data_IF_479370932209
#
_entry.id   IF_479370932209
#
_cell.length_a   1.000
_cell.length_b   1.000
_cell.length_c   1.000
_cell.angle_alpha   90.00
_cell.angle_beta   90.00
_cell.angle_gamma   90.00
#
_symmetry.space_group_name_H-M   'P 1'
#
loop_
_entity.id
_entity.type
_entity.pdbx_description
1 polymer ?
#
# COMPACT_ATOMS: atom_id res chain seq x y z
N UNK A 1 -8.05 -15.18 -4.36
CA UNK A 1 -8.76 -14.59 -2.97
C UNK A 1 -8.00 -13.11 -2.77
N UNK A 2 -9.12 -12.60 -2.49
CA UNK A 2 -8.64 -10.92 -1.90
C UNK A 2 -9.32 -10.72 -0.21
N UNK A 3 -8.27 -11.20 0.83
CA UNK A 3 -8.40 -10.43 1.99
C UNK A 3 -7.96 -8.93 1.57
N UNK A 4 -8.56 -8.51 2.86
CA UNK A 4 -8.97 -6.92 2.58
C UNK A 4 -8.15 -6.44 2.20
N UNK A 5 -6.55 -6.51 3.12
CA UNK A 5 -5.42 -5.79 2.78
C UNK A 5 -4.01 -6.80 2.57
N UNK A 6 -4.19 -7.42 1.62
CA UNK A 6 -3.15 -9.07 1.70
C UNK A 6 -3.61 -9.63 0.00
N UNK A 7 -2.63 -9.12 -0.67
CA UNK A 7 -2.07 -10.04 -1.83
C UNK A 7 -2.00 -11.73 -2.05
N UNK A 8 -2.89 -12.51 -2.23
CA UNK A 8 -2.36 -13.83 -2.67
C UNK A 8 -2.02 -14.69 -3.87
N UNK A 9 -1.28 -15.18 -3.84
CA UNK A 9 -0.98 -16.11 -5.02
C UNK A 9 -0.88 -17.24 -4.39
N UNK A 10 -1.92 -18.39 -5.41
CA UNK A 10 -2.18 -19.77 -4.95
C UNK A 10 -2.07 -19.97 -5.96
N UNK A 11 -1.33 -21.81 -5.87
CA UNK A 11 -0.56 -22.60 -6.82
C UNK A 11 -0.64 -23.64 -6.60
N UNK A 12 -1.41 -24.89 -7.28
CA UNK A 12 -1.10 -26.13 -7.06
C UNK A 12 -0.14 -26.74 -7.81
N UNK A 13 1.10 -27.45 -6.98
CA UNK A 13 2.57 -27.87 -7.67
C UNK A 13 2.20 -29.08 -6.55
N UNK A 14 3.02 -30.28 -7.66
CA UNK A 14 2.98 -31.32 -6.88
C UNK A 14 4.18 -31.44 -5.87
N UNK A 15 4.29 -32.22 -4.60
CA UNK A 15 4.93 -32.04 -3.16
C UNK A 15 6.22 -31.79 -3.72
N UNK A 16 6.56 -33.03 -4.56
CA UNK A 16 7.92 -33.28 -5.22
C UNK A 16 9.11 -32.20 -5.78
N UNK A 17 8.24 -30.17 -6.28
CA UNK A 17 8.17 -29.46 -7.09
C UNK A 17 8.54 -28.05 -5.69
N UNK A 18 8.03 -28.46 -4.77
CA UNK A 18 8.20 -27.47 -3.31
C UNK A 18 9.65 -27.31 -3.01
N UNK A 19 9.70 -26.21 -2.88
CA UNK A 19 11.05 -25.70 -2.08
C UNK A 19 11.36 -26.06 -0.70
N UNK A 20 12.10 -26.78 -0.84
CA UNK A 20 13.05 -27.22 0.61
C UNK A 20 12.69 -26.38 1.77
N UNK A 21 13.00 -24.99 1.60
CA UNK A 21 12.65 -24.45 2.36
C UNK A 21 11.48 -23.78 2.99
N UNK A 22 10.25 -24.04 1.99
CA UNK A 22 8.72 -24.14 2.70
C UNK A 22 8.17 -24.73 3.49
N UNK A 23 7.25 -24.51 3.93
CA UNK A 23 6.98 -24.75 5.26
C UNK A 23 5.83 -25.71 4.90
N UNK A 24 5.80 -27.17 4.66
CA UNK A 24 4.67 -28.27 4.93
C UNK A 24 3.58 -28.11 5.78
N UNK A 25 2.43 -27.84 6.10
CA UNK A 25 1.68 -28.60 6.74
C UNK A 25 1.15 -28.95 6.71
N UNK A 26 0.37 -30.64 7.00
CA UNK A 26 -0.76 -31.59 6.54
C UNK A 26 -1.98 -31.16 7.34
N UNK A 27 -2.98 -31.12 6.46
CA UNK A 27 -4.46 -30.74 7.13
C UNK A 27 -5.22 -32.26 6.39
N UNK A 28 -5.20 -33.20 7.06
CA UNK A 28 -6.31 -34.23 6.27
C UNK A 28 -5.50 -34.77 5.12
N UNK A 29 -5.97 -34.55 3.98
CA UNK A 29 -5.59 -35.28 2.64
C UNK A 29 -4.83 -33.87 1.79
N UNK A 30 -4.81 -32.68 2.22
CA UNK A 30 -4.60 -31.24 1.81
C UNK A 30 -2.95 -31.49 2.30
N UNK A 31 -2.29 -30.84 1.38
CA UNK A 31 -0.79 -30.47 2.24
C UNK A 31 -0.74 -29.07 1.50
N UNK A 32 -0.58 -27.80 2.43
CA UNK A 32 -0.39 -26.67 2.13
C UNK A 32 1.47 -26.49 1.94
N UNK A 33 1.92 -25.94 1.36
CA UNK A 33 3.02 -25.72 1.17
C UNK A 33 3.31 -23.87 1.68
N UNK A 34 3.58 -23.50 2.58
CA UNK A 34 3.89 -21.49 3.06
C UNK A 34 5.22 -22.03 2.11
N UNK A 35 5.55 -19.87 1.68
CA UNK A 35 7.13 -19.80 2.23
C UNK A 35 7.52 -19.11 3.32
N UNK A 36 8.70 -19.16 3.75
CA UNK A 36 9.41 -19.25 4.77
C UNK A 36 9.18 -17.89 5.41
N UNK A 37 8.93 -16.20 4.36
CA UNK A 37 9.07 -15.48 4.77
C UNK A 37 7.56 -14.93 4.49
N UNK A 38 6.81 -15.34 4.33
CA UNK A 38 5.46 -15.65 4.58
C UNK A 38 4.41 -16.13 5.92
N UNK A 39 5.27 -16.77 6.47
CA UNK A 39 4.85 -17.62 7.64
C UNK A 39 4.22 -16.91 8.65
N UNK A 40 4.88 -15.61 9.42
CA UNK A 40 4.33 -14.69 10.16
C UNK A 40 3.83 -14.33 9.61
N UNK A 41 3.05 -13.39 8.45
CA UNK A 41 1.83 -12.58 7.96
C UNK A 41 0.83 -13.52 7.47
N UNK A 42 0.60 -15.11 8.07
CA UNK A 42 -0.63 -16.30 7.88
C UNK A 42 -0.41 -16.67 9.41
N UNK A 43 -0.62 -16.32 10.24
CA UNK A 43 -0.14 -16.69 11.49
C UNK A 43 -1.90 -16.53 12.00
N UNK A 44 -2.80 -17.37 12.48
CA UNK A 44 -3.66 -17.63 12.91
C UNK A 44 -4.79 -17.26 11.65
N UNK A 45 -4.48 -17.32 10.24
CA UNK A 45 -4.89 -17.23 9.63
C UNK A 45 -5.86 -18.94 9.25
N UNK A 46 -7.25 -18.41 8.74
CA UNK A 46 -7.87 -19.93 8.23
C UNK A 46 -8.10 -20.01 6.86
N UNK A 47 -8.02 -21.21 6.76
CA UNK A 47 -8.29 -21.57 5.24
C UNK A 47 -9.37 -22.61 5.40
N UNK A 48 -10.45 -22.22 5.27
CA UNK A 48 -11.99 -23.10 4.64
C UNK A 48 -11.70 -23.77 3.27
N UNK A 49 -11.92 -24.91 3.03
CA UNK A 49 -11.88 -25.55 1.68
C UNK A 49 -13.29 -26.39 1.99
N UNK A 50 -13.93 -26.00 0.85
CA UNK A 50 -15.41 -26.41 0.13
C UNK A 50 -15.31 -26.77 -1.08
N UNK A 51 -16.47 -27.40 -1.57
CA UNK A 51 -16.39 -28.33 -2.26
C UNK A 51 -16.38 -27.55 -3.90
N UNK A 52 -16.67 -25.95 -4.03
CA UNK A 52 -17.14 -24.97 -4.47
C UNK A 52 -15.86 -24.02 -4.45
N UNK A 53 -14.53 -23.96 -3.74
CA UNK A 53 -13.72 -23.58 -3.57
C UNK A 53 -12.81 -23.09 -2.30
N UNK A 54 -11.93 -22.15 -2.53
CA UNK A 54 -11.39 -21.81 -1.52
C UNK A 54 -11.30 -20.53 -0.60
N UNK A 55 -11.54 -20.75 0.91
CA UNK A 55 -11.90 -19.44 1.62
C UNK A 55 -10.82 -19.08 2.59
N UNK A 56 -10.25 -17.79 2.21
CA UNK A 56 -8.96 -17.56 3.21
C UNK A 56 -9.20 -16.22 3.98
N UNK A 57 -9.29 -16.66 5.60
CA UNK A 57 -9.78 -15.09 6.31
C UNK A 57 -8.52 -15.05 7.33
N UNK A 58 -8.21 -14.25 6.69
CA UNK A 58 -6.51 -13.55 7.74
C UNK A 58 -6.68 -12.79 8.53
N UNK A 59 -6.37 -12.57 9.82
CA UNK A 59 -6.78 -11.82 11.02
C UNK A 59 -5.90 -10.78 10.94
N UNK A 60 -4.49 -10.87 10.17
CA UNK A 60 -3.17 -9.96 10.16
C UNK A 60 -3.60 -8.96 9.17
N UNK A 61 -2.94 -7.81 9.43
CA UNK A 61 -2.65 -6.68 8.41
C UNK A 61 -1.11 -6.70 7.99
N UNK A 62 -0.60 -6.36 6.84
CA UNK A 62 0.59 -5.96 6.73
C UNK A 62 0.80 -4.98 7.60
N UNK A 63 1.68 -4.87 7.86
CA UNK A 63 2.86 -3.94 8.58
C UNK A 63 2.21 -2.77 7.91
N UNK A 64 1.90 -1.56 8.20
CA UNK A 64 1.78 -0.18 7.74
C UNK A 64 3.32 0.11 7.35
N UNK A 65 3.38 0.84 5.89
CA UNK A 65 4.97 0.99 5.65
C UNK A 65 5.76 1.10 7.20
N UNK A 66 6.49 0.66 7.48
CA UNK A 66 7.08 1.49 8.29
C UNK A 66 8.51 2.11 8.13
N UNK A 67 7.97 3.49 7.60
CA UNK A 67 8.76 3.82 7.32
C UNK A 67 10.10 4.33 8.41
N UNK A 68 11.41 3.97 8.38
CA UNK A 68 12.65 4.11 9.08
C UNK A 68 13.02 5.49 8.51
N UNK A 69 11.90 6.56 9.68
CA UNK A 69 11.76 8.10 9.53
C UNK A 69 13.46 8.42 10.24
N UNK A 70 14.40 7.52 11.12
CA UNK A 70 15.42 7.42 11.40
C UNK A 70 16.86 7.45 10.18
N UNK A 71 16.30 6.88 9.29
CA UNK A 71 17.72 6.82 8.20
C UNK A 71 17.60 7.87 7.45
N UNK A 72 16.56 8.79 7.57
CA UNK A 72 16.17 9.87 6.77
C UNK A 72 16.72 11.48 7.80
N UNK A 73 17.72 12.28 7.18
CA UNK A 73 17.78 13.25 8.57
C UNK A 73 16.29 13.97 8.30
N UNK A 74 16.70 14.66 9.40
CA UNK A 74 15.35 15.87 9.89
C UNK A 74 15.74 16.61 8.40
N UNK A 75 14.11 16.81 7.91
CA UNK A 75 13.80 18.31 6.71
C UNK A 75 14.47 19.25 6.96
N UNK A 76 15.50 20.17 5.83
CA UNK A 76 15.75 21.27 6.29
C UNK A 76 15.55 22.12 4.94
N UNK A 77 15.51 23.61 5.52
CA UNK A 77 15.24 24.56 4.65
C UNK A 77 14.13 25.09 5.10
N UNK A 78 13.63 25.80 3.76
CA UNK A 78 11.79 26.36 3.52
C UNK A 78 11.00 25.41 3.69
N UNK A 79 9.79 25.64 4.52
CA UNK A 79 8.73 24.89 4.36
C UNK A 79 8.46 24.18 2.69
N UNK A 80 8.59 24.56 1.63
CA UNK A 80 8.36 23.73 0.82
C UNK A 80 9.78 22.67 -0.13
N UNK A 81 10.90 23.27 0.59
CA UNK A 81 12.22 22.35 0.32
C UNK A 81 12.14 21.27 1.06
N UNK A 82 11.57 21.68 2.67
CA UNK A 82 10.96 20.11 3.42
C UNK A 82 10.24 19.23 3.16
N UNK A 83 9.36 19.86 2.35
CA UNK A 83 8.27 19.22 1.86
C UNK A 83 8.45 18.38 0.52
N UNK A 84 9.27 18.80 0.00
CA UNK A 84 9.88 18.16 -1.28
C UNK A 84 10.81 17.26 -1.04
N UNK A 85 11.66 17.30 0.13
CA UNK A 85 12.24 16.21 0.47
C UNK A 85 11.76 14.88 1.20
N UNK A 86 10.78 15.11 2.17
CA UNK A 86 9.48 13.96 2.63
C UNK A 86 8.68 13.64 1.40
N UNK A 87 8.41 14.23 0.48
CA UNK A 87 7.77 13.57 -0.98
C UNK A 87 8.65 12.71 -1.26
N UNK A 88 10.20 13.15 -2.20
CA UNK A 88 10.81 12.41 -2.48
C UNK A 88 11.26 11.37 -2.06
N UNK A 89 11.99 11.71 -0.23
CA UNK A 89 12.73 10.55 0.05
C UNK A 89 11.82 9.45 1.12
N UNK A 90 10.58 9.91 1.16
CA UNK A 90 9.89 8.92 1.98
C UNK A 90 8.80 8.42 1.55
N UNK A 91 7.99 9.30 1.23
CA UNK A 91 6.40 9.41 -0.14
C UNK A 91 6.56 8.44 -1.05
N UNK A 92 7.19 9.06 -2.06
CA UNK A 92 7.17 8.09 -3.68
C UNK A 92 7.90 7.11 -3.19
N UNK A 93 9.23 6.49 -2.85
CA UNK A 93 9.35 5.18 -2.44
C UNK A 93 8.50 4.28 -1.49
N UNK A 94 7.69 4.89 -0.63
CA UNK A 94 6.37 4.20 -0.30
C UNK A 94 5.31 3.70 -1.19
N UNK A 95 5.02 4.06 -1.84
CA UNK A 95 3.56 4.36 -3.32
C UNK A 95 4.37 3.78 -4.13
N UNK A 96 5.46 4.04 -4.58
CA UNK A 96 5.82 3.56 -6.06
C UNK A 96 5.74 2.02 -6.25
N UNK A 97 5.41 1.30 -5.41
CA UNK A 97 4.93 0.22 -6.00
C UNK A 97 3.73 -0.42 -6.29
N UNK A 98 2.64 0.45 -5.89
CA UNK A 98 1.22 0.68 -6.39
C UNK A 98 1.06 1.66 -7.76
N UNK A 99 2.44 1.96 -8.07
CA UNK A 99 2.10 2.86 -9.34
C UNK A 99 1.54 3.98 -9.40
N UNK A 100 2.01 4.66 -8.29
CA UNK A 100 1.65 6.23 -8.20
C UNK A 100 2.69 7.12 -7.65
N UNK A 101 3.06 7.85 -7.79
CA UNK A 101 3.58 9.46 -7.15
C UNK A 101 3.02 10.90 -6.56
N UNK A 102 3.74 11.19 -5.68
CA UNK A 102 3.32 12.50 -5.33
C UNK A 102 4.31 13.82 -5.34
N UNK A 103 3.71 15.04 -5.98
CA UNK A 103 4.47 15.85 -6.10
C UNK A 103 4.01 17.48 -5.34
N UNK A 104 5.09 18.00 -4.90
CA UNK A 104 4.68 19.34 -4.39
C UNK A 104 4.38 20.65 -5.68
N UNK A 105 2.78 21.33 -5.26
CA UNK A 105 2.75 22.15 -6.06
C UNK A 105 2.95 23.81 -5.95
N UNK A 106 2.84 23.71 -4.53
CA UNK A 106 3.20 24.56 -3.87
C UNK A 106 3.04 24.83 -2.16
N UNK A 107 3.45 25.90 -1.44
CA UNK A 107 2.97 26.19 -0.24
C UNK A 107 2.39 27.79 -0.03
N UNK A 108 1.68 27.82 1.12
CA UNK A 108 0.81 29.31 0.97
C UNK A 108 0.94 29.17 2.53
N UNK A 109 1.72 30.08 3.00
CA UNK A 109 1.98 30.28 4.60
C UNK A 109 2.53 28.55 5.26
N UNK A 110 1.50 28.17 5.73
CA UNK A 110 1.38 26.64 6.13
C UNK A 110 1.21 25.87 5.28
N UNK A 111 0.28 26.11 4.33
CA UNK A 111 -0.60 25.16 4.04
C UNK A 111 0.07 24.79 2.63
N UNK A 112 -0.34 23.24 2.24
CA UNK A 112 0.55 22.57 1.39
C UNK A 112 -0.13 21.98 -0.08
N UNK A 113 -0.04 22.59 -1.13
CA UNK A 113 -0.45 21.64 -2.27
C UNK A 113 -0.12 20.62 -2.79
N UNK A 114 -0.40 19.50 -2.74
CA UNK A 114 0.33 18.30 -3.73
C UNK A 114 -0.66 18.18 -4.88
N UNK A 115 0.09 17.65 -5.98
CA UNK A 115 -0.71 16.68 -6.77
C UNK A 115 -0.28 15.42 -6.42
N UNK A 116 -1.35 14.35 -6.89
CA UNK A 116 -0.99 12.95 -7.20
C UNK A 116 -0.68 12.59 -8.55
N UNK A 117 0.18 11.53 -8.83
CA UNK A 117 0.46 11.25 -10.21
C UNK A 117 0.14 9.51 -10.36
N UNK A 118 -0.05 9.21 -11.59
CA UNK A 118 -0.03 7.77 -11.92
C UNK A 118 -0.96 6.70 -10.99
N UNK A 119 -1.35 5.99 -10.79
CA UNK A 119 -1.99 5.52 -10.16
C UNK A 119 -2.71 5.86 -9.02
N UNK A 120 -1.81 6.64 -8.30
CA UNK A 120 -2.56 7.93 -7.47
C UNK A 120 -3.74 8.57 -7.78
N UNK A 121 -3.52 9.53 -9.12
CA UNK A 121 -4.45 10.14 -9.57
C UNK A 121 -5.46 9.43 -10.04
N UNK A 122 -5.57 8.38 -10.12
CA UNK A 122 -7.32 7.43 -11.00
C UNK A 122 -8.02 6.40 -10.44
N UNK A 123 -7.77 6.51 -9.04
CA UNK A 123 -8.44 5.33 -8.31
C UNK A 123 -9.28 6.09 -7.05
N UNK A 124 -10.36 5.89 -6.98
CA UNK A 124 -11.39 6.50 -5.82
C UNK A 124 -11.43 6.11 -4.68
N UNK A 125 -11.15 4.72 -4.31
CA UNK A 125 -10.99 4.37 -2.94
C UNK A 125 -9.43 4.18 -2.65
N UNK A 126 -8.70 3.95 -3.45
CA UNK A 126 -7.34 4.04 -3.29
C UNK A 126 -6.91 5.52 -3.16
N UNK A 127 -7.46 6.47 -3.28
CA UNK A 127 -7.05 7.94 -3.14
C UNK A 127 -7.08 8.58 -1.82
N UNK A 128 -8.41 7.62 -1.11
CA UNK A 128 -8.25 7.67 0.44
C UNK A 128 -7.32 7.19 1.42
N UNK A 129 -7.22 6.22 1.21
CA UNK A 129 -6.38 5.44 1.93
C UNK A 129 -4.77 6.16 1.54
N UNK A 130 -4.14 5.96 0.46
CA UNK A 130 -3.38 6.68 -0.27
C UNK A 130 -2.92 8.09 0.22
N UNK A 131 -4.05 8.83 0.16
CA UNK A 131 -3.99 10.39 1.05
C UNK A 131 -3.71 10.30 2.39
N UNK A 132 -4.52 9.65 2.82
CA UNK A 132 -4.33 9.45 4.47
C UNK A 132 -3.01 9.23 4.53
N UNK A 133 -2.08 7.87 4.37
CA UNK A 133 -1.03 8.15 4.40
C UNK A 133 0.11 9.07 4.39
N UNK A 134 -0.03 9.21 2.84
CA UNK A 134 1.04 10.92 2.76
C UNK A 134 0.78 11.94 3.76
N UNK A 135 -0.46 12.31 3.84
CA UNK A 135 -0.40 12.81 5.40
C UNK A 135 -0.27 12.73 6.64
N UNK A 136 -0.01 11.70 6.56
CA UNK A 136 0.35 10.62 8.01
C UNK A 136 1.89 11.03 7.98
N UNK A 137 2.69 11.29 7.04
CA UNK A 137 4.16 11.20 6.85
C UNK A 137 4.72 12.36 6.93
N UNK A 138 3.58 13.34 6.09
CA UNK A 138 4.07 15.12 5.65
C UNK A 138 4.31 15.51 7.33
N UNK A 139 2.83 14.97 8.03
CA UNK A 139 2.66 15.51 9.52
C UNK A 139 3.64 14.85 10.52
N UNK A 140 4.33 13.78 10.53
CA UNK A 140 4.86 13.15 11.39
C UNK A 140 6.43 13.75 11.46
N UNK A 141 6.78 13.96 9.66
CA UNK A 141 8.60 14.36 9.29
C UNK A 141 8.22 16.34 9.69
N UNK A 142 6.92 17.00 9.74
CA UNK A 142 7.04 18.47 9.52
C UNK A 142 5.73 18.90 10.56
N UNK A 143 5.64 18.48 12.32
CA UNK A 143 4.38 18.57 13.29
C UNK A 143 3.59 19.73 13.41
N UNK A 144 4.36 20.69 12.61
CA UNK A 144 3.49 22.06 12.43
C UNK A 144 2.46 22.12 11.25
N UNK A 145 2.40 21.04 9.93
CA UNK A 145 1.86 21.47 9.05
C UNK A 145 0.70 22.01 8.95
N UNK A 146 0.22 22.90 8.09
CA UNK A 146 -1.36 23.26 7.87
C UNK A 146 -1.84 22.69 7.04
N UNK A 147 -2.68 22.73 6.39
CA UNK A 147 -4.01 21.78 5.42
C UNK A 147 -2.70 21.43 4.40
N UNK A 148 -3.22 19.92 3.70
CA UNK A 148 -2.75 19.06 2.86
C UNK A 148 -3.38 19.67 1.80
N UNK A 149 -3.99 20.52 0.77
CA UNK A 149 -4.64 19.90 -0.32
C UNK A 149 -4.19 19.23 -1.54
N UNK A 150 -5.43 18.65 -1.77
CA UNK A 150 -4.49 17.52 -3.43
C UNK A 150 -5.20 18.80 -3.94
N UNK A 151 -4.81 18.75 -5.10
CA UNK A 151 -4.62 19.74 -6.73
C UNK A 151 -5.23 18.95 -7.73
N UNK A 152 -5.05 17.23 -7.37
CA UNK A 152 -5.15 16.66 -8.52
C UNK A 152 -6.73 16.59 -9.22
N UNK A 153 -6.80 16.56 -10.74
CA UNK A 153 -8.13 16.50 -11.10
C UNK A 153 -7.87 14.06 -11.33
N UNK A 154 -8.36 14.05 -10.60
CA UNK A 154 -8.62 13.18 -10.08
C UNK A 154 -9.37 12.55 -11.78
N UNK A 155 -10.04 12.79 -11.85
CA UNK A 155 -11.14 12.53 -13.63
C UNK A 155 -10.16 12.35 -14.89
N UNK A 156 -9.00 12.80 -14.94
CA UNK A 156 -8.53 12.92 -15.98
C UNK A 156 -7.14 12.16 -16.26
N UNK A 157 -7.30 11.37 -15.52
CA UNK A 157 -6.02 9.95 -15.33
C UNK A 157 -6.31 8.79 -16.47
N UNK A 158 -5.24 8.17 -16.59
CA UNK A 158 -5.17 7.13 -17.64
C UNK A 158 -5.70 5.73 -17.42
N UNK A 159 -6.61 5.81 -15.93
CA UNK A 159 -7.41 4.56 -15.57
C UNK A 159 -8.43 4.70 -15.06
N UNK A 160 -9.22 5.39 -15.40
CA UNK A 160 -10.70 5.73 -14.93
C UNK A 160 -11.43 4.47 -14.70
N UNK A 161 -11.15 3.91 -13.38
CA UNK A 161 -12.52 2.75 -13.63
C UNK A 161 -13.81 3.00 -13.05
N UNK A 162 -14.56 4.41 -13.44
CA UNK A 162 -15.62 4.37 -12.90
C UNK A 162 -16.40 4.83 -14.53
N UNK A 163 -16.49 3.88 -15.40
CA UNK A 163 -17.97 3.69 -16.23
C UNK A 163 -18.92 3.84 -15.43
N UNK A 164 -19.94 5.26 -15.41
CA UNK A 164 -20.98 5.27 -14.53
C UNK A 164 -21.37 4.20 -15.40
N UNK A 165 -22.64 3.94 -14.80
CA UNK A 165 -23.38 3.11 -15.08
C UNK A 165 -24.64 3.92 -15.94
N UNK A 166 -24.42 4.04 -17.08
CA UNK A 166 -25.39 5.37 -17.38
C UNK A 166 -26.88 4.35 -18.19
N UNK A 167 -27.78 3.88 -17.35
CA UNK A 167 -29.56 3.83 -17.14
C UNK A 167 -29.86 2.76 -18.59
#
# INVERSE_FOLDING_TARGET
MHGNDFAYELSFVPLSDVERTHRIERHGELALALRNEDIEKLDGALLDVKAGGLAMENPNRPASPTFDLDSVGTPTGSLAEQVAQVLSQQVNPAIVSHGGSAELVGVEGRDVYVRLLGGCQGCGLASVTLRQGIEQILRRMIPDLGQIIDVTDHQAGTSPFYESEKK
#
